data_IF_199542075548
#
_entry.id   IF_199542075548
#
_cell.length_a   1.000
_cell.length_b   1.000
_cell.length_c   1.000
_cell.angle_alpha   90.00
_cell.angle_beta   90.00
_cell.angle_gamma   90.00
#
_symmetry.space_group_name_H-M   'P 1'
#
loop_
_entity.id
_entity.type
_entity.pdbx_description
1 polymer ?
#
# COMPACT_ATOMS: atom_id res chain seq x y z
N UNK A 1 7.50 59.07 20.29
CA UNK A 1 8.09 59.91 19.53
C UNK A 1 7.34 61.02 18.26
N UNK A 2 5.73 60.75 18.70
CA UNK A 2 5.03 61.47 17.94
C UNK A 2 4.31 63.03 18.10
N UNK A 3 4.49 63.45 19.59
CA UNK A 3 4.18 64.30 19.85
C UNK A 3 4.95 65.51 19.51
N UNK A 4 6.35 65.37 19.10
CA UNK A 4 7.54 66.51 18.53
C UNK A 4 7.63 66.98 17.60
N UNK A 5 6.72 65.71 16.37
CA UNK A 5 6.61 66.21 14.94
C UNK A 5 5.69 67.37 15.04
N UNK A 6 4.43 66.97 15.41
CA UNK A 6 3.17 67.94 15.38
C UNK A 6 3.85 69.59 15.96
N UNK A 7 4.48 69.43 17.07
CA UNK A 7 5.05 70.76 17.94
C UNK A 7 5.61 71.85 16.78
N UNK A 8 6.70 70.91 15.78
CA UNK A 8 7.89 71.14 15.28
C UNK A 8 7.07 71.83 13.60
N UNK A 9 5.60 70.96 13.07
CA UNK A 9 5.15 71.71 12.23
C UNK A 9 4.76 72.61 12.12
N UNK A 10 3.90 72.69 13.25
CA UNK A 10 3.17 74.17 13.73
C UNK A 10 4.20 75.21 14.38
N UNK A 11 4.99 75.09 14.52
CA UNK A 11 6.48 75.83 15.04
C UNK A 11 6.67 76.67 13.87
N UNK A 12 7.16 75.70 12.37
CA UNK A 12 7.61 76.15 11.48
C UNK A 12 6.38 76.64 10.57
N UNK A 13 5.02 76.35 10.73
CA UNK A 13 3.90 77.55 9.66
C UNK A 13 3.94 78.58 10.56
N UNK A 14 4.25 78.35 12.11
CA UNK A 14 3.69 80.13 12.19
C UNK A 14 5.17 81.14 11.98
N UNK A 15 6.21 80.16 11.76
CA UNK A 15 7.40 81.13 11.36
C UNK A 15 7.32 81.50 10.12
N UNK A 16 6.26 80.51 9.01
CA UNK A 16 6.06 81.22 7.55
C UNK A 16 5.32 82.32 7.39
N UNK A 17 4.30 82.37 8.39
CA UNK A 17 3.15 83.31 8.69
C UNK A 17 3.91 84.42 8.80
N UNK A 18 4.81 85.07 8.99
CA UNK A 18 5.41 85.66 9.98
C UNK A 18 6.34 86.53 8.93
N UNK A 19 6.35 86.02 7.43
CA UNK A 19 7.47 86.47 6.16
C UNK A 19 7.41 86.70 5.51
N UNK A 20 5.75 86.40 4.88
CA UNK A 20 5.12 87.39 3.73
C UNK A 20 3.86 88.38 4.09
N UNK A 21 4.02 89.58 3.37
CA UNK A 21 3.19 90.10 3.04
C UNK A 21 1.49 90.16 3.72
N UNK A 22 1.06 91.76 3.66
CA UNK A 22 -0.18 91.96 4.07
C UNK A 22 -1.41 91.35 5.13
N UNK A 23 -1.16 91.72 6.26
CA UNK A 23 -2.02 91.28 7.07
C UNK A 23 -3.61 91.07 6.23
N UNK A 24 -4.18 89.86 6.71
CA UNK A 24 -5.40 89.78 5.94
C UNK A 24 -6.42 89.93 7.36
N UNK A 25 -7.43 90.94 6.97
CA UNK A 25 -8.70 90.87 8.09
C UNK A 25 -8.49 89.47 8.62
N UNK A 26 -8.54 89.67 10.25
CA UNK A 26 -8.59 88.12 11.25
C UNK A 26 -9.91 87.27 10.57
N UNK A 27 -10.83 88.00 9.88
CA UNK A 27 -12.05 87.16 9.20
C UNK A 27 -11.75 86.35 7.86
N UNK A 28 -10.74 86.77 7.19
CA UNK A 28 -10.29 86.24 6.14
C UNK A 28 -9.62 84.61 6.60
N UNK A 29 -8.14 85.33 7.55
CA UNK A 29 -7.66 83.91 7.93
C UNK A 29 -8.36 83.16 8.37
N UNK A 30 -9.44 83.74 9.42
CA UNK A 30 -10.29 82.24 9.81
C UNK A 30 -11.09 81.51 9.00
N UNK A 31 -11.85 82.36 7.59
CA UNK A 31 -12.19 81.53 6.70
C UNK A 31 -11.73 80.68 6.15
N UNK A 32 -9.98 80.72 6.24
CA UNK A 32 -8.71 79.74 5.50
C UNK A 32 -8.44 78.69 6.24
N UNK A 33 -8.22 79.24 7.66
CA UNK A 33 -8.38 78.27 8.24
C UNK A 33 -9.15 77.09 8.80
N UNK A 34 -10.68 78.09 8.31
CA UNK A 34 -11.49 76.75 8.04
C UNK A 34 -11.93 75.88 7.00
N UNK A 35 -11.50 76.61 6.06
CA UNK A 35 -11.67 75.60 4.65
C UNK A 35 -10.32 74.47 4.48
N UNK A 36 -9.44 75.22 5.24
CA UNK A 36 -8.24 73.69 5.40
C UNK A 36 -8.47 72.87 6.63
N UNK A 37 -9.30 73.30 7.11
CA UNK A 37 -9.47 72.25 8.32
C UNK A 37 -10.76 71.31 7.29
N UNK A 38 -11.51 71.77 6.68
CA UNK A 38 -12.42 70.37 6.17
C UNK A 38 -11.95 70.26 4.76
N UNK A 39 -10.50 70.41 4.63
CA UNK A 39 -10.23 69.48 3.47
C UNK A 39 -8.97 68.38 4.06
N UNK A 40 -8.43 68.77 5.56
CA UNK A 40 -7.95 67.48 6.77
C UNK A 40 -8.83 66.89 6.40
N UNK A 41 -9.93 67.39 7.01
CA UNK A 41 -11.43 66.01 7.73
C UNK A 41 -11.26 65.04 6.54
N UNK A 42 -11.61 65.77 4.95
CA UNK A 42 -12.14 65.05 4.32
C UNK A 42 -10.73 64.03 3.68
N UNK A 43 -9.67 64.48 3.93
CA UNK A 43 -8.14 63.43 3.39
C UNK A 43 -8.13 62.60 4.87
N UNK A 44 -8.50 62.79 6.12
CA UNK A 44 -8.61 62.07 7.32
C UNK A 44 -9.50 60.64 7.02
N UNK A 45 -10.84 61.14 6.24
CA UNK A 45 -11.91 60.25 6.39
C UNK A 45 -11.33 59.60 4.68
N UNK A 46 -10.71 59.54 3.67
CA UNK A 46 -9.64 58.83 2.98
C UNK A 46 -8.78 58.01 3.35
N UNK A 47 -8.09 58.23 4.06
CA UNK A 47 -7.03 57.55 5.23
C UNK A 47 -7.55 56.45 5.52
N UNK A 48 -8.55 57.19 6.45
CA UNK A 48 -9.56 56.01 6.96
C UNK A 48 -9.80 54.69 6.06
N UNK A 49 -10.66 54.96 5.48
CA UNK A 49 -11.16 54.47 4.49
C UNK A 49 -10.43 53.26 3.19
N UNK A 50 -9.09 54.04 3.30
CA UNK A 50 -7.42 53.35 3.17
C UNK A 50 -6.62 52.25 3.76
N UNK A 51 -7.07 52.68 5.30
CA UNK A 51 -6.64 51.51 5.88
C UNK A 51 -7.61 50.30 6.51
N UNK A 52 -8.78 50.51 6.01
CA UNK A 52 -9.95 49.87 5.97
C UNK A 52 -9.67 48.44 4.88
N UNK A 53 -9.49 49.47 3.76
CA UNK A 53 -9.16 48.65 2.14
C UNK A 53 -7.94 47.77 2.52
N UNK A 54 -6.41 48.33 2.78
CA UNK A 54 -5.58 47.53 3.85
C UNK A 54 -5.77 46.41 4.28
N UNK A 55 -6.41 46.40 5.59
CA UNK A 55 -6.51 45.67 6.72
C UNK A 55 -7.53 44.31 5.62
N UNK A 56 -8.60 45.00 4.64
CA UNK A 56 -9.23 43.65 3.85
C UNK A 56 -8.32 42.81 2.82
N UNK A 57 -6.79 44.14 2.21
CA UNK A 57 -6.41 42.62 1.31
C UNK A 57 -5.31 42.27 2.35
N UNK A 58 -4.78 42.33 3.10
CA UNK A 58 -4.08 40.98 3.90
C UNK A 58 -5.45 40.22 4.72
N UNK A 59 -6.27 40.24 5.17
CA UNK A 59 -7.15 39.70 5.37
C UNK A 59 -7.13 38.21 4.12
N UNK A 60 -7.40 39.10 2.96
CA UNK A 60 -7.51 38.32 1.53
C UNK A 60 -6.13 37.38 1.20
N UNK A 61 -5.21 38.22 1.98
CA UNK A 61 -4.00 37.65 1.47
C UNK A 61 -3.58 36.13 2.29
N UNK A 62 -3.78 36.43 3.50
CA UNK A 62 -3.67 35.71 4.85
C UNK A 62 -4.70 34.44 4.41
N UNK A 63 -5.74 34.08 4.12
CA UNK A 63 -6.97 33.17 3.58
C UNK A 63 -6.35 32.35 2.36
N UNK A 64 -5.61 33.07 1.31
CA UNK A 64 -4.92 32.82 0.11
C UNK A 64 -3.91 31.69 0.60
N UNK A 65 -3.08 32.64 1.17
CA UNK A 65 -1.62 31.89 1.78
C UNK A 65 -1.61 30.64 2.59
N UNK A 66 -3.31 29.95 3.57
CA UNK A 66 -3.25 29.54 4.36
C UNK A 66 -4.32 28.18 3.55
N UNK A 67 -5.26 28.61 2.98
CA UNK A 67 -6.28 27.73 2.33
C UNK A 67 -5.47 27.14 1.39
N UNK A 68 -4.80 27.59 0.77
CA UNK A 68 -4.09 26.85 -0.83
C UNK A 68 -3.01 25.58 -0.26
N UNK A 69 -1.99 26.11 0.36
CA UNK A 69 -0.79 25.10 0.23
C UNK A 69 -1.11 24.16 1.60
N UNK A 70 -2.18 24.18 2.97
CA UNK A 70 -2.25 23.45 3.24
C UNK A 70 -3.00 21.87 2.88
N UNK A 71 -4.15 22.56 2.00
CA UNK A 71 -4.82 21.62 1.81
C UNK A 71 -4.29 20.87 0.43
N UNK A 72 -3.11 21.35 -0.75
CA UNK A 72 -2.12 20.80 -1.11
C UNK A 72 -0.92 19.81 0.07
N UNK A 73 -0.80 20.23 0.88
CA UNK A 73 0.32 19.40 1.81
C UNK A 73 0.01 18.18 2.14
N UNK A 74 -1.80 17.97 2.74
CA UNK A 74 -2.62 17.66 3.29
C UNK A 74 -2.75 16.07 1.95
N UNK A 75 -3.05 17.06 0.52
CA UNK A 75 -3.23 15.73 -0.34
C UNK A 75 -1.79 15.10 -0.79
N UNK A 76 -0.55 16.21 -1.11
CA UNK A 76 0.92 15.24 -0.78
C UNK A 76 0.78 14.01 0.31
N UNK A 77 0.90 14.34 1.29
CA UNK A 77 0.67 13.45 2.33
C UNK A 77 -0.20 12.33 2.27
N UNK A 78 -1.64 12.28 2.09
CA UNK A 78 -2.09 11.24 1.60
C UNK A 78 -2.20 10.38 0.33
N UNK A 79 -1.49 11.40 -0.63
CA UNK A 79 -0.83 10.32 -1.90
C UNK A 79 0.14 9.73 -1.41
N UNK A 80 1.29 9.98 -0.54
CA UNK A 80 2.54 9.52 -0.41
C UNK A 80 2.03 8.19 0.69
N UNK A 81 0.83 8.28 1.64
CA UNK A 81 0.22 7.32 2.20
C UNK A 81 -0.58 6.10 1.75
N UNK A 82 -0.75 6.48 0.80
CA UNK A 82 -1.30 5.51 -0.31
C UNK A 82 -0.57 4.99 -1.17
N UNK A 83 0.83 5.71 -1.85
CA UNK A 83 1.51 5.01 -2.47
C UNK A 83 2.51 3.77 -1.72
N UNK A 84 2.72 4.14 -0.68
CA UNK A 84 3.36 3.23 0.49
C UNK A 84 2.48 2.42 1.07
N UNK A 85 1.02 2.08 1.26
CA UNK A 85 -0.02 1.21 0.72
C UNK A 85 -0.09 0.18 0.09
N UNK A 86 0.35 0.78 -1.51
CA UNK A 86 0.46 -0.07 -2.99
C UNK A 86 1.24 -0.42 -2.45
N UNK A 87 2.85 0.08 -2.64
CA UNK A 87 4.00 -0.42 -2.37
C UNK A 87 4.18 -1.93 -1.61
N UNK A 88 3.45 -1.81 -0.26
CA UNK A 88 3.11 -3.12 0.55
C UNK A 88 2.17 -4.14 -0.26
N UNK A 89 1.31 -3.77 -0.69
CA UNK A 89 0.59 -4.84 -1.71
C UNK A 89 1.29 -5.47 -2.80
N UNK A 90 2.26 -4.93 -3.33
CA UNK A 90 2.62 -4.92 -4.67
C UNK A 90 3.64 -6.14 -4.05
N UNK A 91 4.38 -5.90 -3.01
CA UNK A 91 5.31 -6.60 -2.39
C UNK A 91 4.77 -8.14 -2.06
N UNK A 92 3.96 -8.04 -1.00
CA UNK A 92 2.71 -8.96 -1.37
C UNK A 92 2.71 -10.10 -1.87
N UNK A 93 2.02 -9.50 -3.35
CA UNK A 93 1.98 -9.97 -4.69
C UNK A 93 2.82 -10.86 -5.28
N UNK A 94 3.67 -10.05 -4.91
CA UNK A 94 5.22 -10.61 -5.50
C UNK A 94 5.46 -11.87 -4.69
N UNK A 95 5.73 -12.01 -3.27
CA UNK A 95 5.86 -12.88 -2.46
C UNK A 95 4.82 -14.20 -2.80
N UNK A 96 3.70 -14.10 -2.77
CA UNK A 96 2.47 -15.31 -3.38
C UNK A 96 2.83 -15.44 -4.76
N UNK A 97 2.79 -14.66 -5.54
CA UNK A 97 3.11 -15.02 -6.97
C UNK A 97 4.58 -15.89 -7.04
N UNK A 98 5.90 -15.47 -6.10
CA UNK A 98 7.15 -16.68 -5.98
C UNK A 98 6.52 -17.86 -5.45
N UNK A 99 6.21 -17.87 -4.09
CA UNK A 99 5.45 -19.08 -3.73
C UNK A 99 5.03 -20.23 -4.69
N UNK A 100 3.76 -19.82 -5.38
CA UNK A 100 3.14 -20.47 -6.75
C UNK A 100 4.13 -21.15 -7.66
N UNK A 101 5.31 -20.13 -7.86
CA UNK A 101 5.91 -20.53 -9.21
C UNK A 101 6.85 -21.50 -8.70
N UNK A 102 7.20 -21.68 -7.03
CA UNK A 102 8.35 -22.41 -6.71
C UNK A 102 7.59 -23.38 -6.56
N UNK A 103 6.30 -23.70 -6.01
CA UNK A 103 5.28 -24.72 -6.04
C UNK A 103 4.85 -25.21 -6.80
N UNK A 104 4.81 -25.22 -7.98
CA UNK A 104 4.50 -25.38 -9.73
C UNK A 104 5.93 -25.58 -10.13
N UNK A 105 7.25 -25.11 -9.99
CA UNK A 105 8.39 -25.67 -10.28
C UNK A 105 8.81 -26.50 -9.21
N UNK A 106 8.56 -27.32 -8.35
CA UNK A 106 8.48 -28.50 -7.65
C UNK A 106 7.70 -29.56 -8.17
N UNK A 107 6.44 -29.58 -8.53
CA UNK A 107 5.33 -30.30 -8.96
C UNK A 107 5.85 -30.62 -10.36
N UNK A 108 6.61 -30.29 -11.23
CA UNK A 108 7.36 -30.34 -12.19
C UNK A 108 8.34 -31.10 -12.46
N UNK A 109 9.19 -31.14 -11.00
CA UNK A 109 10.96 -32.03 -11.19
C UNK A 109 9.43 -33.92 -10.31
N UNK A 110 8.83 -33.16 -9.53
CA UNK A 110 8.41 -34.63 -9.00
C UNK A 110 7.56 -35.17 -9.96
N UNK A 111 6.73 -34.86 -10.88
CA UNK A 111 6.39 -35.15 -12.48
C UNK A 111 7.67 -35.90 -13.78
N UNK A 112 8.34 -35.25 -13.48
CA UNK A 112 9.42 -35.46 -14.56
C UNK A 112 10.47 -36.74 -13.75
N UNK A 113 10.52 -37.12 -12.49
CA UNK A 113 11.57 -37.81 -11.59
C UNK A 113 10.33 -39.28 -11.86
N UNK A 114 9.02 -38.95 -11.89
CA UNK A 114 7.93 -40.53 -12.37
C UNK A 114 7.86 -40.49 -13.30
N UNK A 115 7.94 -39.88 -13.99
CA UNK A 115 8.12 -40.10 -16.41
C UNK A 115 9.26 -40.46 -15.99
N UNK A 116 10.55 -40.25 -15.97
CA UNK A 116 11.42 -41.42 -15.89
C UNK A 116 11.84 -42.35 -14.94
N UNK A 117 11.27 -42.85 -13.74
CA UNK A 117 11.22 -44.08 -13.16
C UNK A 117 10.29 -44.76 -14.24
N UNK A 118 9.03 -44.59 -14.74
CA UNK A 118 8.08 -45.36 -15.33
C UNK A 118 8.53 -45.95 -16.80
N UNK A 119 9.46 -44.71 -17.41
CA UNK A 119 10.19 -45.27 -18.50
C UNK A 119 11.07 -46.38 -18.51
N UNK A 120 11.72 -46.21 -16.93
CA UNK A 120 12.86 -47.52 -16.70
C UNK A 120 12.54 -48.89 -16.19
N UNK A 121 10.93 -48.62 -15.91
CA UNK A 121 10.55 -50.06 -15.72
C UNK A 121 9.72 -50.05 -16.86
N UNK A 122 9.54 -49.68 -17.81
CA UNK A 122 8.98 -49.92 -19.42
C UNK A 122 10.01 -50.76 -19.66
N UNK A 123 11.43 -50.21 -20.07
CA UNK A 123 12.12 -50.57 -20.30
C UNK A 123 12.83 -52.13 -19.75
N UNK A 124 12.52 -51.99 -18.65
CA UNK A 124 13.04 -53.69 -17.96
C UNK A 124 12.37 -54.98 -18.16
N UNK A 125 10.70 -54.11 -18.13
CA UNK A 125 9.44 -55.14 -18.78
C UNK A 125 9.66 -55.24 -20.65
N UNK A 126 10.11 -54.85 -21.01
CA UNK A 126 10.22 -54.82 -22.30
C UNK A 126 11.38 -56.35 -22.73
N UNK A 127 12.59 -55.61 -21.64
CA UNK A 127 13.47 -56.63 -22.22
C UNK A 127 13.19 -57.75 -21.31
N UNK A 128 13.00 -58.10 -20.40
CA UNK A 128 12.24 -59.11 -19.86
C UNK A 128 11.17 -60.00 -21.02
N UNK A 129 10.00 -59.14 -21.61
CA UNK A 129 9.52 -59.60 -22.95
C UNK A 129 10.25 -60.15 -23.81
N UNK A 130 11.46 -59.68 -24.11
CA UNK A 130 12.26 -60.51 -25.01
C UNK A 130 12.63 -61.47 -24.24
N UNK A 131 13.52 -61.59 -23.35
CA UNK A 131 13.87 -62.52 -23.02
C UNK A 131 13.15 -63.98 -23.61
N UNK A 132 11.77 -63.35 -22.73
CA UNK A 132 10.76 -64.79 -22.50
C UNK A 132 11.02 -65.35 -24.44
N UNK A 133 10.56 -64.19 -25.19
CA UNK A 133 10.45 -64.68 -26.76
C UNK A 133 11.72 -65.33 -27.08
N UNK A 134 13.05 -65.22 -26.89
CA UNK A 134 14.02 -65.30 -26.86
C UNK A 134 14.28 -66.93 -26.39
N UNK A 135 13.65 -67.68 -25.73
CA UNK A 135 14.18 -69.01 -24.90
C UNK A 135 15.48 -68.57 -23.82
N UNK A 136 15.48 -67.70 -23.57
CA UNK A 136 16.23 -67.13 -22.45
C UNK A 136 15.82 -66.97 -21.08
N UNK A 137 16.61 -67.88 -20.13
CA UNK A 137 16.10 -67.60 -18.46
C UNK A 137 16.26 -66.01 -18.45
N UNK A 138 14.58 -65.11 -17.66
CA UNK A 138 15.27 -63.68 -17.94
C UNK A 138 15.89 -63.78 -16.28
N UNK A 139 17.16 -63.00 -16.57
CA UNK A 139 18.09 -62.54 -15.47
C UNK A 139 17.22 -61.32 -15.04
N UNK A 140 16.86 -61.91 -13.19
CA UNK A 140 16.19 -61.15 -12.55
C UNK A 140 14.92 -60.13 -12.77
N UNK A 141 14.09 -60.76 -12.59
CA UNK A 141 12.30 -60.31 -12.50
C UNK A 141 13.03 -59.22 -11.44
N UNK A 142 11.96 -58.05 -12.27
CA UNK A 142 11.94 -56.74 -11.00
C UNK A 142 11.17 -57.25 -9.66
N UNK A 143 11.32 -56.96 -8.38
CA UNK A 143 10.43 -57.62 -7.63
C UNK A 143 8.93 -56.28 -7.28
N UNK A 144 8.07 -56.95 -8.03
CA UNK A 144 6.91 -56.20 -8.04
C UNK A 144 6.23 -56.05 -6.82
N UNK A 145 6.63 -56.36 -6.00
CA UNK A 145 6.26 -56.71 -4.73
C UNK A 145 5.90 -55.50 -3.93
N UNK A 146 6.88 -54.17 -4.29
CA UNK A 146 6.79 -52.64 -3.45
C UNK A 146 5.66 -52.33 -4.14
N UNK A 147 4.98 -52.08 -3.34
CA UNK A 147 3.49 -51.23 -3.30
C UNK A 147 3.75 -49.90 -3.63
N UNK A 148 3.36 -49.77 -5.28
CA UNK A 148 3.06 -48.95 -6.17
C UNK A 148 2.72 -47.86 -5.94
N UNK A 149 2.89 -46.50 -5.63
CA UNK A 149 2.79 -45.19 -4.31
C UNK A 149 1.19 -44.91 -5.23
N UNK A 150 0.14 -45.13 -4.17
CA UNK A 150 -1.26 -45.33 -4.84
C UNK A 150 -1.41 -43.96 -4.21
N UNK A 151 -2.85 -42.64 -5.06
CA UNK A 151 -3.30 -41.72 -4.45
C UNK A 151 -2.85 -41.66 -3.53
N UNK A 152 -2.39 -39.93 -3.10
CA UNK A 152 -1.73 -39.31 -2.32
C UNK A 152 -2.67 -38.44 -1.96
N UNK A 153 -3.54 -38.55 -1.12
CA UNK A 153 -4.06 -37.64 0.38
C UNK A 153 -3.28 -36.98 1.15
N UNK A 154 -3.61 -35.52 1.16
CA UNK A 154 -3.27 -34.36 1.80
C UNK A 154 -4.21 -34.35 3.04
N UNK A 155 -4.13 -34.44 4.31
CA UNK A 155 -4.36 -34.53 5.15
C UNK A 155 -4.94 -33.18 5.50
N UNK A 156 -6.67 -32.33 5.79
CA UNK A 156 -7.28 -31.08 5.95
C UNK A 156 -7.62 -30.91 7.46
N UNK A 157 -7.77 -29.95 7.88
CA UNK A 157 -8.08 -29.68 9.15
C UNK A 157 -9.52 -30.01 9.23
N UNK A 158 -9.46 -30.82 10.72
CA UNK A 158 -10.35 -32.06 10.83
C UNK A 158 -10.26 -33.33 10.86
N UNK A 159 -10.12 -33.26 9.39
CA UNK A 159 -9.71 -34.97 8.43
C UNK A 159 -9.16 -36.16 10.19
N UNK A 160 -9.63 -37.51 9.89
CA UNK A 160 -9.33 -37.94 10.95
C UNK A 160 -9.33 -39.47 9.78
N UNK A 161 -8.51 -40.55 10.36
CA UNK A 161 -8.09 -41.48 9.55
C UNK A 161 -9.50 -42.17 9.46
N UNK A 162 -10.35 -42.60 9.92
CA UNK A 162 -11.97 -43.12 9.92
C UNK A 162 -12.92 -42.79 8.91
N UNK A 163 -12.50 -40.92 8.75
CA UNK A 163 -13.42 -40.00 8.15
C UNK A 163 -12.89 -40.12 6.84
N UNK A 164 -11.54 -40.43 6.39
CA UNK A 164 -10.57 -40.71 4.87
C UNK A 164 -10.91 -41.86 4.58
N UNK A 165 -10.73 -42.59 5.86
CA UNK A 165 -10.60 -44.59 5.42
C UNK A 165 -12.29 -44.51 4.76
N UNK A 166 -13.35 -44.14 5.67
CA UNK A 166 -14.62 -44.26 4.96
C UNK A 166 -15.02 -43.33 3.58
N UNK A 167 -14.36 -42.75 3.35
CA UNK A 167 -14.30 -41.37 2.04
C UNK A 167 -13.83 -42.58 1.09
N UNK A 168 -13.09 -43.07 0.79
CA UNK A 168 -11.75 -43.82 0.26
C UNK A 168 -12.78 -45.23 0.13
N UNK A 169 -13.36 -45.99 0.93
CA UNK A 169 -14.24 -46.95 0.72
C UNK A 169 -13.15 -48.01 1.44
N UNK A 170 -11.94 -47.84 2.13
CA UNK A 170 -10.66 -48.90 2.40
C UNK A 170 -11.03 -48.63 4.29
N UNK A 171 -10.05 -49.78 4.89
CA UNK A 171 -9.87 -50.01 6.61
C UNK A 171 -9.32 -48.90 7.19
N UNK A 172 -9.52 -48.98 8.04
CA UNK A 172 -8.39 -47.92 8.98
C UNK A 172 -7.25 -48.70 9.15
N UNK A 173 -7.29 -49.74 9.33
CA UNK A 173 -6.20 -50.73 9.55
C UNK A 173 -5.22 -50.95 8.11
N UNK A 174 -5.81 -50.75 7.16
CA UNK A 174 -4.93 -51.09 5.52
C UNK A 174 -4.25 -49.47 5.65
N UNK A 175 -5.10 -48.89 5.69
CA UNK A 175 -4.45 -47.28 5.31
C UNK A 175 -3.36 -47.09 6.40
N UNK A 176 -3.63 -47.31 7.64
CA UNK A 176 -2.52 -47.21 8.53
C UNK A 176 -1.34 -48.52 8.01
N UNK A 177 -1.52 -49.29 7.55
CA UNK A 177 -0.15 -50.42 7.42
C UNK A 177 0.13 -50.14 6.12
N UNK A 178 -0.21 -49.49 4.79
CA UNK A 178 -0.03 -48.75 3.79
C UNK A 178 1.04 -47.28 4.04
N UNK A 179 0.47 -46.75 4.86
CA UNK A 179 1.34 -45.68 5.37
C UNK A 179 2.41 -45.64 6.80
N UNK A 180 2.85 -46.99 6.96
CA UNK A 180 3.62 -47.37 8.32
C UNK A 180 2.96 -46.51 9.47
N UNK A 181 2.14 -46.52 9.74
CA UNK A 181 1.19 -45.50 11.02
C UNK A 181 1.28 -46.71 12.25
N UNK A 182 2.12 -46.40 13.23
CA UNK A 182 1.41 -46.66 14.72
C UNK A 182 0.51 -46.56 14.91
N UNK A 183 -0.05 -45.21 15.38
CA UNK A 183 -1.17 -44.74 16.04
C UNK A 183 -2.14 -43.98 14.77
N UNK A 184 -3.08 -44.00 15.51
CA UNK A 184 -4.29 -43.53 14.80
C UNK A 184 -4.24 -41.74 14.89
N UNK A 185 -3.49 -41.28 14.91
CA UNK A 185 -3.12 -39.63 14.98
C UNK A 185 -2.27 -39.16 14.04
N UNK A 186 -3.16 -38.37 13.02
CA UNK A 186 -3.10 -37.97 11.55
C UNK A 186 -2.78 -36.47 11.94
N UNK A 187 -1.50 -35.76 11.34
CA UNK A 187 -1.19 -33.99 11.50
C UNK A 187 -1.80 -33.38 9.53
N UNK A 188 -2.60 -32.18 9.94
CA UNK A 188 -2.98 -31.61 9.18
C UNK A 188 -1.79 -31.31 7.92
N UNK A 189 -1.92 -31.15 6.41
CA UNK A 189 -0.82 -31.23 6.19
C UNK A 189 0.16 -32.73 5.71
N UNK A 190 -0.55 -33.92 6.28
CA UNK A 190 0.18 -34.90 6.32
C UNK A 190 -0.12 -35.90 5.13
N UNK A 191 0.79 -36.30 4.17
CA UNK A 191 0.80 -37.12 3.20
C UNK A 191 0.61 -37.99 3.41
N UNK A 192 -0.70 -39.26 2.65
CA UNK A 192 -1.06 -40.60 2.69
C UNK A 192 -1.41 -41.01 1.63
N UNK A 193 -0.43 -42.58 1.75
CA UNK A 193 -0.83 -43.15 0.48
C UNK A 193 -2.24 -44.05 0.28
N UNK A 194 -2.99 -43.78 -0.15
CA UNK A 194 -3.88 -44.50 -0.30
C UNK A 194 -4.10 -45.67 -1.68
N UNK A 195 -4.87 -46.04 -1.34
CA UNK A 195 -4.55 -47.99 -2.17
C UNK A 195 -4.95 -47.42 -3.78
N UNK A 196 -5.21 -48.06 -4.96
CA UNK A 196 -6.00 -47.74 -5.84
C UNK A 196 -6.82 -49.16 -5.89
N UNK A 197 -8.23 -48.59 -5.61
CA UNK A 197 -9.23 -49.69 -5.40
C UNK A 197 -9.68 -49.28 -7.15
N UNK A 198 -9.12 -50.31 -7.81
CA UNK A 198 -10.26 -50.46 -9.05
C UNK A 198 -11.71 -50.74 -8.65
N UNK A 199 -12.36 -50.30 -8.22
CA UNK A 199 -14.51 -50.73 -8.69
C UNK A 199 -14.28 -50.03 -9.94
#
# INVERSE_FOLDING_TARGET
MRVNFYAVLCYALFGAISASARTPSLQAVLAEVEDAAAKLHSHESELLLLTERLDEYDTRLHKLLSAKPDELSQKIQQLEKDQKVLAKTLATLTSSLKEMQNSLQSKLQDLQKDYKLLSQDLKFFRRSLQALVDGSTPGAFPDFSDPVPSHIYIVSPGDNLSSIAKKYKISVNELKKINKLNSDLIYTGQRLCLPMNTQ
#
